data_IF_584373889913
#
_entry.id   IF_584373889913
#
_cell.length_a   1.000
_cell.length_b   1.000
_cell.length_c   1.000
_cell.angle_alpha   90.00
_cell.angle_beta   90.00
_cell.angle_gamma   90.00
#
_symmetry.space_group_name_H-M   'P 1'
#
loop_
_entity.id
_entity.type
_entity.pdbx_description
1 polymer ?
#
# COMPACT_ATOMS: atom_id res chain seq x y z
N UNK A 1 -11.80 26.48 13.85
CA UNK A 1 -12.17 25.47 12.87
C UNK A 1 -11.34 24.42 13.86
N UNK A 2 -11.56 23.43 14.10
CA UNK A 2 -10.25 22.74 14.31
C UNK A 2 -10.06 21.17 13.69
N UNK A 3 -9.53 21.35 12.74
CA UNK A 3 -8.87 20.27 11.90
C UNK A 3 -8.47 19.61 12.83
N UNK A 4 -9.76 18.14 12.68
CA UNK A 4 -10.12 16.76 12.92
C UNK A 4 -8.82 15.85 12.81
N UNK A 5 -8.06 15.92 13.53
CA UNK A 5 -6.52 14.91 14.16
C UNK A 5 -7.80 13.60 13.15
N UNK A 6 -7.73 12.99 11.98
CA UNK A 6 -8.03 11.97 11.77
C UNK A 6 -7.24 10.54 12.61
N UNK A 7 -7.84 9.96 13.44
CA UNK A 7 -6.80 9.06 14.28
C UNK A 7 -6.64 7.78 12.89
N UNK A 8 -5.68 8.56 12.09
CA UNK A 8 -4.60 7.59 11.39
C UNK A 8 -3.49 7.16 11.50
N UNK A 9 -4.12 5.61 11.98
CA UNK A 9 -2.54 4.71 12.23
C UNK A 9 -2.69 4.34 13.75
N UNK A 10 -3.73 4.58 15.11
CA UNK A 10 -3.03 4.28 15.96
C UNK A 10 -3.25 2.78 16.37
N UNK A 11 -4.18 2.27 15.47
CA UNK A 11 -4.28 0.70 15.60
C UNK A 11 -3.49 -0.03 14.81
N UNK A 12 -2.51 -0.41 15.03
CA UNK A 12 -1.27 -1.11 14.98
C UNK A 12 -1.55 -2.42 14.43
N UNK A 13 -2.39 -2.92 13.04
CA UNK A 13 -2.27 -4.11 12.62
C UNK A 13 -2.74 -3.73 11.06
N UNK A 14 -2.00 -3.20 10.20
CA UNK A 14 -2.46 -2.78 8.75
C UNK A 14 -1.97 -4.16 8.06
N UNK A 15 -3.63 -4.70 8.24
CA UNK A 15 -3.66 -6.23 7.27
C UNK A 15 -4.47 -5.70 6.22
N UNK A 16 -4.00 -5.88 4.78
CA UNK A 16 -4.32 -5.71 3.91
C UNK A 16 -4.89 -7.24 3.11
N UNK A 17 -6.05 -7.34 2.57
CA UNK A 17 -6.11 -8.79 1.97
C UNK A 17 -5.33 -8.88 0.51
N UNK A 18 -4.77 -9.71 -0.07
CA UNK A 18 -4.42 -9.75 -1.05
C UNK A 18 -5.27 -9.27 -2.17
N UNK A 19 -6.85 -9.31 -2.44
CA UNK A 19 -7.25 -8.98 -3.32
C UNK A 19 -6.93 -7.05 -3.38
N UNK A 20 -6.70 -6.25 -2.39
CA UNK A 20 -6.76 -5.00 -2.26
C UNK A 20 -5.39 -4.35 -2.20
N UNK A 21 -4.44 -5.52 -2.18
CA UNK A 21 -3.22 -5.02 -3.19
C UNK A 21 -3.49 -5.33 -4.55
N UNK A 22 -3.96 -6.77 -5.26
CA UNK A 22 -4.03 -6.95 -6.26
C UNK A 22 -4.76 -5.19 -7.33
N UNK A 23 -5.95 -4.76 -6.36
CA UNK A 23 -6.48 -3.53 -7.13
C UNK A 23 -5.61 -2.37 -6.77
N UNK A 24 -4.92 -1.96 -5.88
CA UNK A 24 -3.98 -1.15 -5.71
C UNK A 24 -2.96 -1.35 -6.27
N UNK A 25 -2.31 -2.04 -6.81
CA UNK A 25 -1.17 -2.25 -7.93
C UNK A 25 -1.45 -3.00 -9.43
N UNK A 26 -2.57 -2.32 -9.54
CA UNK A 26 -3.30 -2.71 -10.90
C UNK A 26 -2.80 -4.12 -11.55
N UNK A 27 -2.96 -5.21 -10.46
CA UNK A 27 -2.59 -6.29 -10.45
C UNK A 27 -0.91 -6.74 -10.98
N UNK A 28 -0.60 -5.85 -9.99
CA UNK A 28 0.89 -5.66 -9.85
C UNK A 28 1.77 -5.55 -11.59
N UNK A 29 1.40 -4.77 -11.93
CA UNK A 29 1.11 -4.43 -13.53
C UNK A 29 3.06 -4.03 -13.63
N UNK A 30 3.58 -4.68 -14.39
CA UNK A 30 4.87 -4.17 -14.80
C UNK A 30 5.07 -2.97 -15.22
N UNK A 31 4.47 -2.32 -15.46
CA UNK A 31 4.56 -0.71 -16.00
C UNK A 31 4.17 -0.04 -14.98
N UNK A 32 3.99 -0.30 -13.57
CA UNK A 32 4.30 0.33 -11.95
C UNK A 32 5.30 0.23 -11.78
N UNK A 33 6.35 -1.09 -11.71
CA UNK A 33 7.21 -1.51 -10.79
C UNK A 33 8.29 -0.21 -10.94
N UNK A 34 8.39 0.09 -9.87
CA UNK A 34 9.86 0.93 -9.09
C UNK A 34 10.92 0.71 -9.24
N UNK A 35 10.79 -1.10 -8.89
CA UNK A 35 12.23 -1.28 -8.84
C UNK A 35 12.00 -2.90 -7.97
N UNK A 36 13.32 -3.64 -7.90
CA UNK A 36 13.51 -4.82 -6.99
C UNK A 36 14.34 -4.72 -6.30
N UNK A 37 14.48 -5.43 -5.22
CA UNK A 37 15.94 -5.31 -3.90
C UNK A 37 15.76 -7.06 -3.60
N UNK A 38 16.57 -6.94 -2.66
CA UNK A 38 16.85 -8.67 -1.58
C UNK A 38 15.93 -8.41 -0.64
N UNK A 39 14.98 -7.79 -0.57
CA UNK A 39 13.57 -7.48 -0.11
C UNK A 39 12.25 -7.52 -0.72
N UNK A 40 12.00 -7.76 -2.14
CA UNK A 40 11.02 -7.84 -3.01
C UNK A 40 10.79 -6.95 -4.04
N UNK A 41 9.60 -6.71 -4.64
CA UNK A 41 9.49 -5.49 -5.54
C UNK A 41 9.00 -4.50 -4.99
N UNK A 42 8.89 -3.40 -5.43
CA UNK A 42 7.90 -2.37 -5.15
C UNK A 42 7.31 -1.52 -6.66
N UNK A 43 5.90 -1.75 -6.42
CA UNK A 43 5.12 -1.22 -7.05
C UNK A 43 4.60 0.33 -6.81
N UNK A 44 4.15 1.24 -7.93
CA UNK A 44 3.33 2.42 -7.52
C UNK A 44 1.90 2.28 -6.62
#
# INVERSE_FOLDING_TARGET
SVEKIEPKLLNSNLHFTYSALEKATGNFNSNDKLGQGGFGTVYK
#
